data_IF_742789533456
#
_entry.id   IF_742789533456
#
_cell.length_a   1.000
_cell.length_b   1.000
_cell.length_c   1.000
_cell.angle_alpha   90.00
_cell.angle_beta   90.00
_cell.angle_gamma   90.00
#
_symmetry.space_group_name_H-M   'P 1'
#
loop_
_entity.id
_entity.type
_entity.pdbx_description
1 polymer ?
#
# COMPACT_ATOMS: atom_id res chain seq x y z
N UNK A 1 15.95 8.05 1.02
CA UNK A 1 14.59 7.07 0.51
C UNK A 1 13.93 7.26 -0.32
N UNK A 2 13.00 8.57 0.29
CA UNK A 2 12.19 9.32 -0.57
C UNK A 2 12.42 10.11 -1.64
N UNK A 3 13.71 10.65 -1.52
CA UNK A 3 14.42 11.48 -3.03
C UNK A 3 14.35 10.42 -4.10
N UNK A 4 14.11 9.38 -4.69
CA UNK A 4 13.53 8.49 -5.50
C UNK A 4 12.87 9.07 -6.67
N UNK A 5 13.65 9.34 -7.62
CA UNK A 5 12.67 10.34 -8.60
C UNK A 5 12.31 9.41 -9.08
N UNK A 6 12.30 8.13 -9.61
CA UNK A 6 11.49 7.47 -10.56
C UNK A 6 10.22 7.19 -9.96
N UNK A 7 8.89 7.70 -10.62
CA UNK A 7 7.02 6.91 -10.60
C UNK A 7 7.13 5.80 -9.85
N UNK A 8 5.69 5.56 -9.35
CA UNK A 8 5.45 3.98 -9.32
C UNK A 8 5.64 3.24 -10.11
N UNK A 9 6.37 2.22 -9.79
CA UNK A 9 6.55 1.17 -11.21
C UNK A 9 6.55 -0.66 -10.43
N UNK A 10 6.52 -1.41 -11.39
CA UNK A 10 7.24 -2.97 -10.75
C UNK A 10 8.50 -2.64 -10.35
N UNK A 11 9.33 -2.18 -10.80
CA UNK A 11 10.86 -2.22 -10.55
C UNK A 11 10.65 -0.88 -9.34
N UNK A 12 10.05 0.00 -9.17
CA UNK A 12 9.71 0.66 -7.55
C UNK A 12 9.50 0.06 -6.51
N UNK A 13 8.53 -1.03 -6.47
CA UNK A 13 8.02 -1.34 -5.61
C UNK A 13 9.28 -2.61 -5.24
N UNK A 14 9.59 -3.45 -6.36
CA UNK A 14 11.15 -4.31 -6.08
C UNK A 14 12.23 -4.00 -5.09
N UNK A 15 12.06 -2.61 -5.90
CA UNK A 15 13.38 -1.62 -4.96
C UNK A 15 13.00 -1.77 -3.55
N UNK A 16 12.37 -0.65 -3.87
CA UNK A 16 12.10 -0.71 -1.54
C UNK A 16 11.98 -2.07 -1.16
N UNK A 17 11.17 -2.80 -1.62
CA UNK A 17 11.33 -4.62 -1.04
C UNK A 17 12.40 -4.99 -0.36
N UNK A 18 13.38 -5.06 -1.83
CA UNK A 18 14.46 -5.02 -1.27
C UNK A 18 15.28 -4.51 -0.72
N UNK A 19 15.39 -3.46 -0.48
CA UNK A 19 16.13 -1.94 0.35
C UNK A 19 15.26 -2.82 1.96
N UNK A 20 14.13 -3.40 2.28
CA UNK A 20 13.75 -3.58 3.73
C UNK A 20 14.08 -4.85 4.04
N UNK A 21 14.28 -5.90 3.03
CA UNK A 21 14.70 -6.97 3.25
C UNK A 21 16.21 -8.04 3.11
N UNK A 22 16.62 -6.61 2.96
CA UNK A 22 18.29 -7.59 1.71
C UNK A 22 19.24 -8.08 3.00
N UNK A 23 18.82 -7.62 4.24
CA UNK A 23 19.96 -7.57 5.55
C UNK A 23 19.20 -8.24 5.80
N UNK A 24 17.58 -8.94 5.90
CA UNK A 24 17.29 -9.97 7.30
C UNK A 24 16.74 -10.97 6.58
N UNK A 25 16.19 -11.02 4.97
CA UNK A 25 15.83 -12.03 4.44
C UNK A 25 15.79 -11.64 3.08
N UNK A 26 17.31 -12.03 2.78
CA UNK A 26 17.86 -11.83 1.44
C UNK A 26 17.33 -12.73 0.22
N UNK A 27 16.85 -13.61 0.56
CA UNK A 27 16.14 -15.06 -0.09
C UNK A 27 15.17 -14.35 -0.72
N UNK A 28 14.14 -13.49 0.02
CA UNK A 28 13.14 -12.77 -0.27
C UNK A 28 13.07 -11.13 -1.22
N UNK A 29 13.87 -11.21 -0.90
CA UNK A 29 13.95 -9.45 -1.00
C UNK A 29 13.84 -8.77 -2.52
N UNK A 30 13.27 -8.13 -3.08
CA UNK A 30 12.63 -7.85 -3.69
C UNK A 30 12.26 -8.94 -4.99
N UNK A 31 11.35 -9.70 -4.57
CA UNK A 31 11.18 -11.21 -5.29
C UNK A 31 9.59 -11.14 -5.16
N UNK A 32 9.06 -11.50 -6.03
CA UNK A 32 7.48 -11.74 -6.56
C UNK A 32 7.58 -12.91 -6.11
N UNK A 33 6.29 -13.26 -5.06
CA UNK A 33 6.19 -14.29 -4.34
C UNK A 33 5.51 -15.96 -5.39
N UNK A 34 6.35 -16.61 -5.44
CA UNK A 34 6.02 -18.08 -6.08
C UNK A 34 5.06 -19.11 -5.30
N UNK A 35 4.88 -19.22 -4.29
CA UNK A 35 3.50 -19.95 -3.66
C UNK A 35 2.77 -18.99 -3.02
N UNK A 36 1.49 -19.54 -2.75
CA UNK A 36 0.63 -19.25 -1.85
C UNK A 36 0.75 -18.81 -0.73
N UNK A 37 0.14 -18.21 0.08
CA UNK A 37 0.66 -17.13 1.53
C UNK A 37 -1.30 -16.63 1.76
N UNK A 38 -0.96 -16.88 3.17
CA UNK A 38 -2.39 -16.51 4.05
C UNK A 38 -1.93 -15.46 5.05
N UNK A 39 -2.90 -14.84 5.07
CA UNK A 39 -2.74 -13.37 6.07
C UNK A 39 -3.11 -13.73 7.46
N UNK A 40 -2.01 -14.07 8.17
CA UNK A 40 -2.68 -14.64 9.77
C UNK A 40 -3.31 -13.73 10.30
N UNK A 41 -4.65 -13.98 11.09
CA UNK A 41 -5.95 -13.68 11.27
C UNK A 41 -6.66 -12.82 10.51
N UNK A 42 -6.35 -12.85 8.86
CA UNK A 42 -7.37 -12.57 8.26
C UNK A 42 -8.14 -13.68 7.72
N UNK A 43 -9.56 -13.55 7.00
CA UNK A 43 -10.48 -14.75 6.32
C UNK A 43 -9.84 -14.22 5.08
N UNK A 44 -9.02 -13.08 4.65
CA UNK A 44 -8.57 -12.88 3.31
C UNK A 44 -8.13 -13.58 2.89
N UNK A 45 -8.40 -14.37 1.67
CA UNK A 45 -7.35 -15.18 1.01
C UNK A 45 -6.71 -14.26 -0.57
N UNK A 46 -5.20 -13.98 -0.57
CA UNK A 46 -5.00 -13.38 -1.44
C UNK A 46 -4.84 -14.26 -2.67
N UNK A 47 -4.80 -13.50 -3.93
CA UNK A 47 -4.96 -13.97 -5.34
C UNK A 47 -4.33 -15.59 -5.15
N UNK A 48 -3.86 -16.51 -6.10
CA UNK A 48 -2.90 -17.58 -6.29
C UNK A 48 -1.59 -16.89 -7.30
N UNK A 49 -0.60 -17.29 -6.73
CA UNK A 49 0.53 -16.97 -7.64
C UNK A 49 0.77 -16.35 -8.80
N UNK A 50 0.10 -17.02 -9.88
CA UNK A 50 0.04 -16.94 -11.37
C UNK A 50 -1.05 -16.00 -11.45
N UNK A 51 -1.69 -15.49 -10.58
CA UNK A 51 -2.44 -14.74 -10.90
C UNK A 51 -1.67 -12.84 -10.62
N UNK A 52 -0.55 -12.94 -9.64
CA UNK A 52 0.22 -11.98 -9.14
C UNK A 52 1.10 -10.79 -9.51
N UNK A 53 1.21 -11.10 -10.87
CA UNK A 53 1.60 -10.53 -12.05
C UNK A 53 1.53 -9.88 -13.12
N UNK A 54 -0.38 -10.49 -13.52
CA UNK A 54 -0.95 -9.91 -14.28
C UNK A 54 -1.88 -8.64 -13.18
N UNK A 55 -2.32 -9.00 -12.06
CA UNK A 55 -2.88 -7.95 -10.99
C UNK A 55 -2.03 -6.94 -10.65
N UNK A 56 -0.76 -7.32 -10.99
CA UNK A 56 0.11 -6.19 -10.67
C UNK A 56 0.32 -5.00 -12.10
N UNK A 57 0.18 -5.67 -13.56
CA UNK A 57 0.64 -4.91 -14.48
C UNK A 57 -0.88 -4.28 -14.32
N UNK A 58 -2.05 -4.58 -14.30
CA UNK A 58 -3.45 -4.21 -14.49
C UNK A 58 -3.53 -2.54 -13.58
N UNK A 59 -2.83 -2.95 -11.76
CA UNK A 59 -2.56 -1.94 -10.90
C UNK A 59 -1.70 -0.63 -11.55
N UNK A 60 -0.43 -1.10 -12.17
CA UNK A 60 -0.12 -0.02 -12.87
C UNK A 60 -0.40 0.65 -14.11
N UNK A 61 -0.75 0.00 -14.49
CA UNK A 61 -2.00 0.70 -15.86
C UNK A 61 -3.21 1.34 -15.39
N UNK A 62 -3.70 1.05 -14.20
CA UNK A 62 -4.49 1.87 -13.34
C UNK A 62 -4.08 2.93 -12.84
N UNK A 63 -2.96 2.81 -12.44
CA UNK A 63 -1.94 4.12 -11.54
C UNK A 63 -2.24 4.83 -12.86
N UNK A 64 -1.43 4.74 -13.96
CA UNK A 64 -0.71 5.62 -15.12
C UNK A 64 -2.34 6.45 -15.58
N UNK A 65 -3.18 5.27 -15.78
CA UNK A 65 -4.45 6.63 -16.11
C UNK A 65 -5.08 7.46 -15.16
N UNK A 66 -5.10 7.32 -13.63
CA UNK A 66 -5.75 7.96 -12.69
C UNK A 66 -4.98 8.92 -11.68
N UNK A 67 -3.55 8.51 -11.88
CA UNK A 67 -2.73 9.45 -10.81
C UNK A 67 -2.98 11.63 -11.42
N UNK A 68 -3.25 11.55 -12.66
CA UNK A 68 -3.27 12.88 -12.25
C UNK A 68 -4.52 13.56 -12.55
N UNK A 69 -5.63 12.83 -12.04
CA UNK A 69 -7.08 13.03 -12.45
C UNK A 69 -7.90 12.65 -10.48
N UNK A 70 -7.16 11.48 -10.18
CA UNK A 70 -7.63 11.47 -8.43
C UNK A 70 -7.05 12.68 -7.75
N UNK A 71 -7.72 12.91 -6.53
CA UNK A 71 -7.21 13.68 -5.22
C UNK A 71 -6.41 12.63 -4.69
N UNK A 72 -4.85 13.14 -4.38
CA UNK A 72 -3.72 12.48 -4.18
C UNK A 72 -4.36 11.52 -2.47
N UNK A 73 -4.69 12.38 -1.36
CA UNK A 73 -5.37 10.93 -0.64
C UNK A 73 -6.19 9.93 -1.13
N UNK A 74 -7.22 10.29 -1.90
CA UNK A 74 -8.06 8.99 -2.51
C UNK A 74 -6.99 8.02 -3.22
N UNK A 75 -6.27 8.51 -4.19
CA UNK A 75 -4.94 7.58 -4.54
C UNK A 75 -4.45 7.05 -3.75
N UNK A 76 -3.77 7.67 -2.53
CA UNK A 76 -2.84 7.31 -2.02
C UNK A 76 -3.45 6.08 -1.29
N UNK A 77 -4.96 6.20 -0.77
CA UNK A 77 -5.66 4.86 -0.04
C UNK A 77 -5.90 3.84 -1.12
N UNK A 78 -6.39 4.24 -2.23
CA UNK A 78 -6.91 3.49 -3.02
C UNK A 78 -5.01 2.21 -3.51
N UNK A 79 -3.96 3.37 -3.81
CA UNK A 79 -2.68 2.52 -3.68
C UNK A 79 -2.57 1.99 -2.84
N UNK A 80 -2.48 1.82 -1.95
CA UNK A 80 -2.82 1.15 -0.71
C UNK A 80 -3.22 0.12 -0.16
N UNK A 81 -4.67 -0.31 -0.50
CA UNK A 81 -5.40 -1.21 -0.86
C UNK A 81 -5.31 -1.83 -1.74
N UNK A 82 -4.84 -2.08 -3.33
CA UNK A 82 -5.43 -2.56 -4.23
C UNK A 82 -3.58 -3.35 -4.11
N UNK A 83 -2.55 -2.56 -3.65
CA UNK A 83 -1.23 -3.71 -3.63
C UNK A 83 -1.10 -4.24 -2.48
N UNK A 84 -1.58 -3.66 -1.12
CA UNK A 84 -2.19 -5.21 -0.12
C UNK A 84 -3.17 -6.20 -0.67
N UNK A 85 -3.88 -5.51 -1.26
CA UNK A 85 -5.09 -7.39 -1.43
C UNK A 85 -4.00 -8.18 -2.82
N UNK A 86 -3.39 -7.51 -3.95
CA UNK A 86 -2.79 -8.35 -4.43
C UNK A 86 -1.38 -9.21 -3.94
N UNK A 87 -0.99 -8.71 -2.46
CA UNK A 87 -0.11 -9.42 -1.64
C UNK A 87 1.12 -10.24 -2.86
N UNK A 88 1.79 -8.83 -3.22
CA UNK A 88 2.68 -9.57 -3.99
C UNK A 88 3.94 -10.29 -3.59
N UNK A 89 4.21 -10.18 -2.12
CA UNK A 89 5.78 -10.87 -1.45
C UNK A 89 5.21 -11.59 -0.49
N UNK A 90 6.38 -12.53 -0.63
CA UNK A 90 5.85 -13.37 0.61
C UNK A 90 5.81 -12.94 2.19
N UNK A 91 6.85 -11.79 2.24
CA UNK A 91 6.67 -11.02 3.70
C UNK A 91 6.46 -9.49 3.47
N UNK A 92 6.24 -8.98 4.29
CA UNK A 92 6.33 -7.02 3.97
C UNK A 92 5.19 -6.43 2.85
N UNK A 93 4.19 -7.03 2.79
CA UNK A 93 3.17 -6.32 1.69
C UNK A 93 2.53 -5.10 2.64
N UNK A 94 2.68 -5.18 3.91
CA UNK A 94 1.74 -4.34 4.73
C UNK A 94 2.70 -3.05 4.91
N UNK A 95 4.25 -3.04 4.85
CA UNK A 95 5.05 -2.50 4.99
C UNK A 95 4.98 -1.92 3.89
N UNK A 96 5.67 -2.33 2.59
CA UNK A 96 5.17 -1.98 1.13
C UNK A 96 4.26 -0.92 1.13
N UNK A 97 2.74 -1.16 0.93
CA UNK A 97 1.76 -0.48 0.92
C UNK A 97 1.77 0.71 1.42
N UNK A 98 2.07 0.58 3.26
CA UNK A 98 2.38 1.84 2.90
C UNK A 98 3.32 2.97 2.56
N UNK A 99 4.52 2.21 2.51
CA UNK A 99 4.89 2.80 1.81
C UNK A 99 4.86 3.29 0.73
N UNK A 100 4.45 3.11 -0.03
CA UNK A 100 3.98 3.39 -1.44
C UNK A 100 2.61 4.16 -1.45
N UNK A 101 1.86 4.37 -0.30
CA UNK A 101 0.83 5.04 0.24
C UNK A 101 1.81 6.70 0.46
N UNK A 102 2.83 6.13 1.10
CA UNK A 102 3.09 7.64 1.63
C UNK A 102 4.19 8.27 0.30
N UNK A 103 4.71 7.29 -0.32
CA UNK A 103 5.71 8.01 -1.67
C UNK A 103 4.50 9.07 -2.23
N UNK A 104 3.50 8.38 -2.81
CA UNK A 104 2.44 9.39 -3.24
C UNK A 104 2.26 10.77 -2.64
N UNK A 105 1.92 10.44 -1.27
CA UNK A 105 1.56 11.57 -0.39
C UNK A 105 2.79 12.67 -0.52
N UNK A 106 4.12 12.42 -0.65
CA UNK A 106 5.26 13.25 -1.02
C UNK A 106 5.81 13.40 -1.96
N UNK A 107 5.45 13.07 -3.27
CA UNK A 107 5.41 12.97 -4.44
C UNK A 107 4.08 14.44 -4.76
N UNK A 108 3.32 14.49 -3.84
CA UNK A 108 2.14 15.53 -4.47
C UNK A 108 2.08 16.66 -3.04
N UNK A 109 3.07 16.34 -2.41
CA UNK A 109 3.07 17.87 -1.40
C UNK A 109 2.14 17.66 -0.15
N UNK A 110 1.11 16.31 -0.07
CA UNK A 110 0.53 15.95 1.17
C UNK A 110 1.17 15.19 2.16
N UNK A 111 1.11 15.93 3.51
CA UNK A 111 1.38 15.23 4.30
C UNK A 111 1.64 13.26 4.50
N UNK A 112 2.57 12.92 5.13
CA UNK A 112 2.49 11.06 5.42
C UNK A 112 1.61 10.74 6.76
N UNK A 113 1.12 9.70 6.47
CA UNK A 113 0.27 9.03 7.24
C UNK A 113 0.86 8.05 8.00
N UNK A 114 1.06 8.06 9.10
CA UNK A 114 1.31 7.48 10.29
C UNK A 114 0.13 6.44 10.51
N UNK A 115 0.23 5.28 10.39
CA UNK A 115 -0.77 4.34 11.40
C UNK A 115 -0.31 3.89 12.49
N UNK A 116 -1.03 4.33 13.74
CA UNK A 116 -0.47 4.08 14.85
C UNK A 116 -1.41 2.57 15.43
N UNK A 117 0.12 2.37 16.06
CA UNK A 117 -0.11 0.81 16.53
C UNK A 117 -1.54 -0.02 17.27
N UNK A 118 -1.53 1.44 18.27
CA UNK A 118 -3.04 1.51 19.18
C UNK A 118 -4.63 1.20 18.24
N UNK A 119 -3.98 1.67 17.16
CA UNK A 119 -5.13 1.52 15.92
C UNK A 119 -5.01 0.67 14.89
N UNK A 120 -4.63 -0.63 14.85
CA UNK A 120 -4.16 -1.80 13.88
C UNK A 120 -5.35 -2.36 14.20
N UNK A 121 -6.27 -2.60 14.73
CA UNK A 121 -7.32 -3.33 14.95
C UNK A 121 -8.43 -3.05 14.29
N UNK A 122 -8.39 -1.60 13.90
CA UNK A 122 -9.97 -0.70 13.05
C UNK A 122 -9.22 -0.89 11.46
N UNK A 123 -7.84 -0.30 11.43
CA UNK A 123 -6.81 -0.84 10.31
C UNK A 123 -7.27 -2.39 9.30
N UNK A 124 -6.80 -3.29 10.40
CA UNK A 124 -7.41 -4.44 9.78
C UNK A 124 -8.24 -5.19 9.39
N UNK A 125 -9.55 -4.72 10.04
CA UNK A 125 -11.10 -4.48 10.18
C UNK A 125 -11.32 -4.24 9.11
N UNK A 126 -11.15 -2.64 8.76
CA UNK A 126 -11.59 -2.10 7.47
C UNK A 126 -10.91 -2.83 6.46
N UNK A 127 -9.84 -3.18 6.22
CA UNK A 127 -9.19 -4.35 5.25
C UNK A 127 -9.77 -5.03 4.83
N UNK A 128 -9.83 -5.95 5.81
CA UNK A 128 -10.64 -7.75 5.74
C UNK A 128 -11.83 -7.16 5.30
N UNK A 129 -12.81 -6.32 5.55
CA UNK A 129 -13.96 -6.07 5.31
C UNK A 129 -14.33 -5.60 4.05
N UNK A 130 -13.11 -4.81 3.30
CA UNK A 130 -13.13 -4.24 2.22
C UNK A 130 -13.00 -5.32 1.33
N UNK A 131 -11.78 -6.17 1.66
CA UNK A 131 -11.20 -7.33 0.69
C UNK A 131 -12.23 -8.24 0.68
N UNK A 132 -12.67 -9.14 1.65
CA UNK A 132 -14.10 -9.76 1.80
C UNK A 132 -15.33 -9.57 1.23
N UNK A 133 -15.88 -8.77 1.39
CA UNK A 133 -16.91 -8.01 0.16
C UNK A 133 -16.44 -7.30 -0.86
N UNK A 134 -15.05 -7.36 -1.50
CA UNK A 134 -15.22 -6.28 -2.52
C UNK A 134 -15.68 -5.14 -2.65
N UNK A 135 -15.61 -4.62 -2.09
CA UNK A 135 -16.44 -3.02 -1.52
C UNK A 135 -14.98 -1.74 -1.24
N UNK A 136 -14.52 -1.05 -2.03
CA UNK A 136 -13.41 -0.55 -1.53
C UNK A 136 -13.94 0.90 -0.97
N UNK A 137 -14.91 1.27 -0.79
CA UNK A 137 -15.29 2.50 0.30
C UNK A 137 -15.14 2.34 1.53
N UNK A 138 -15.11 0.95 2.05
CA UNK A 138 -15.46 0.39 3.56
C UNK A 138 -14.06 1.03 4.22
N UNK A 139 -12.55 0.31 3.07
CA UNK A 139 -11.10 1.48 3.30
C UNK A 139 -11.17 2.64 3.58
N UNK A 140 -11.54 3.38 2.24
CA UNK A 140 -11.74 4.29 2.09
C UNK A 140 -12.33 5.41 2.84
N UNK A 141 -13.83 4.85 3.83
CA UNK A 141 -14.13 5.82 4.75
C UNK A 141 -13.31 5.77 6.02
N UNK A 142 -12.42 4.46 6.43
CA UNK A 142 -11.57 4.47 7.21
C UNK A 142 -10.84 4.95 7.12
N UNK A 143 -10.01 5.28 5.86
CA UNK A 143 -8.79 5.77 6.07
C UNK A 143 -8.93 7.49 5.35
N UNK A 144 -9.82 8.34 4.89
CA UNK A 144 -10.38 9.18 5.19
C UNK A 144 -10.03 10.06 6.42
N UNK A 145 -11.37 8.90 7.21
CA UNK A 145 -11.39 9.53 9.10
C UNK A 145 -10.25 10.01 9.28
N UNK A 146 -9.26 8.64 9.34
CA UNK A 146 -7.77 8.52 9.85
C UNK A 146 -6.49 9.56 9.33
N UNK A 147 -6.92 9.66 8.01
CA UNK A 147 -6.04 10.45 7.50
C UNK A 147 -6.35 12.46 7.88
N UNK A 148 -7.47 12.49 7.68
CA UNK A 148 -8.31 13.91 8.47
C UNK A 148 -8.06 14.23 9.82
N UNK A 149 -7.95 13.21 11.17
CA UNK A 149 -7.74 13.13 12.37
C UNK A 149 -6.31 13.23 12.18
N UNK A 150 -5.36 12.45 11.89
CA UNK A 150 -3.74 12.71 11.54
C UNK A 150 -3.25 14.25 11.39
N UNK A 151 -3.55 14.64 10.67
CA UNK A 151 -3.23 16.08 9.87
C UNK A 151 -3.52 16.93 10.12
N UNK A 152 -4.81 17.16 11.39
CA UNK A 152 -5.51 18.59 11.70
C UNK A 152 -4.77 18.74 13.10
N UNK A 153 -3.73 17.82 13.30
CA UNK A 153 -2.87 18.05 14.11
C UNK A 153 -1.65 18.02 14.62
N UNK A 154 -1.12 17.79 13.26
CA UNK A 154 0.31 18.39 12.59
C UNK A 154 0.19 19.72 12.24
N UNK A 155 0.71 20.98 12.62
CA UNK A 155 0.77 22.23 11.78
C UNK A 155 1.78 22.04 11.14
N UNK A 156 1.52 22.36 9.90
CA UNK A 156 2.36 22.06 8.39
C UNK A 156 3.59 23.14 9.09
N UNK A 157 4.50 21.81 9.13
CA UNK A 157 5.92 22.37 9.41
C UNK A 157 6.04 23.61 8.02
N UNK A 158 6.69 24.36 8.17
CA UNK A 158 6.99 25.70 7.04
C UNK A 158 8.25 24.78 6.78
N UNK A 159 7.90 24.46 4.85
CA UNK A 159 9.35 24.29 5.01
C UNK A 159 10.09 25.53 4.73
#
# INVERSE_FOLDING_TARGET
MLDYKKDLSLNTILYFHKKLFESTKADIAGIIRAHQVAIAGSKFIPPFPAEVYPLLMEFFKWYDRTKDKMHPVQLAALIHLKLVTIHPFADGNGRISRLMMNFIFHKNDFPMLNIPYEKRAGYYSALERSQTKKQEDIFLQWFFKRYLKECRFKPLANK
#
